data_IF_938679673423
#
_entry.id   IF_938679673423
#
_cell.length_a   1.000
_cell.length_b   1.000
_cell.length_c   1.000
_cell.angle_alpha   90.00
_cell.angle_beta   90.00
_cell.angle_gamma   90.00
#
_symmetry.space_group_name_H-M   'P 1'
#
loop_
_entity.id
_entity.type
_entity.pdbx_description
1 polymer ?
#
# COMPACT_ATOMS: atom_id res chain seq x y z
N UNK A 1 45.74 -12.48 41.37
CA UNK A 1 47.06 -12.96 42.85
C UNK A 1 47.25 -14.53 41.89
N UNK A 2 48.22 -14.96 41.39
CA UNK A 2 49.70 -14.59 41.58
C UNK A 2 49.96 -15.04 39.90
N UNK A 3 50.59 -13.89 38.82
CA UNK A 3 51.65 -13.07 39.02
C UNK A 3 53.36 -14.33 39.04
N UNK A 4 53.56 -14.70 38.01
CA UNK A 4 55.03 -15.38 37.63
C UNK A 4 55.67 -14.08 36.52
N UNK A 5 56.50 -14.08 37.28
CA UNK A 5 57.41 -12.56 36.61
C UNK A 5 58.96 -13.37 35.63
N UNK A 6 59.29 -12.96 34.68
CA UNK A 6 60.57 -12.22 34.03
C UNK A 6 62.05 -13.26 33.79
N UNK A 7 62.63 -12.49 32.96
CA UNK A 7 63.27 -11.28 32.67
C UNK A 7 63.43 -10.98 31.41
N UNK A 8 63.99 -9.34 31.57
CA UNK A 8 64.36 -8.36 30.20
C UNK A 8 65.84 -8.38 29.98
N UNK A 9 66.34 -7.67 29.20
CA UNK A 9 66.05 -6.73 28.37
C UNK A 9 67.60 -7.36 27.44
N UNK A 10 67.39 -6.03 26.09
CA UNK A 10 68.77 -5.89 25.34
C UNK A 10 68.37 -4.58 24.48
N UNK A 11 69.20 -3.52 25.16
CA UNK A 11 68.69 -2.55 23.99
C UNK A 11 70.00 -2.39 22.70
N UNK A 12 69.26 -1.63 21.65
CA UNK A 12 70.30 -1.24 21.28
C UNK A 12 70.04 0.26 19.79
N UNK A 13 70.30 1.32 19.98
CA UNK A 13 70.49 2.81 19.58
C UNK A 13 70.52 2.56 18.16
N UNK A 14 69.98 3.30 17.13
CA UNK A 14 70.35 4.59 17.11
C UNK A 14 69.69 4.89 15.48
N UNK A 15 69.65 6.18 15.22
CA UNK A 15 69.30 7.40 14.06
C UNK A 15 69.23 6.66 12.92
N UNK A 16 68.73 6.98 11.63
CA UNK A 16 69.06 7.27 10.34
C UNK A 16 68.21 7.96 9.22
N UNK A 17 67.97 9.17 8.59
CA UNK A 17 67.39 9.84 7.98
C UNK A 17 67.46 9.18 6.73
N UNK A 18 66.28 9.61 5.65
CA UNK A 18 66.28 9.78 4.13
C UNK A 18 65.15 8.87 3.60
N UNK A 19 64.39 9.34 3.02
CA UNK A 19 63.17 9.46 1.82
C UNK A 19 64.33 9.22 0.48
N UNK A 20 63.81 9.25 -0.60
CA UNK A 20 62.45 9.25 -1.07
C UNK A 20 62.35 8.03 -2.13
N UNK A 21 60.95 7.96 -2.29
CA UNK A 21 60.60 7.37 -3.87
C UNK A 21 60.38 5.82 -4.52
N UNK A 22 59.24 5.59 -5.03
CA UNK A 22 58.83 4.51 -6.09
C UNK A 22 57.77 4.14 -5.30
N UNK A 23 56.67 4.16 -5.72
CA UNK A 23 55.10 3.92 -6.58
C UNK A 23 54.82 2.31 -6.82
N UNK A 24 53.72 2.34 -5.86
CA UNK A 24 53.13 1.27 -5.78
C UNK A 24 51.95 2.08 -6.04
N UNK A 25 50.74 1.38 -7.54
CA UNK A 25 50.10 1.27 -8.40
C UNK A 25 48.52 2.12 -7.29
N UNK A 26 48.40 2.87 -7.20
CA UNK A 26 46.60 2.99 -7.20
C UNK A 26 46.03 2.36 -8.34
N UNK A 27 45.14 1.66 -8.35
CA UNK A 27 44.27 0.68 -8.72
C UNK A 27 43.04 1.75 -8.91
N UNK A 28 42.36 1.83 -10.25
CA UNK A 28 41.23 2.67 -10.38
C UNK A 28 40.13 2.57 -9.19
N UNK A 29 39.83 4.17 -8.17
CA UNK A 29 38.53 3.78 -7.56
C UNK A 29 37.59 3.15 -7.92
N UNK A 30 36.92 2.01 -7.21
CA UNK A 30 36.08 1.53 -7.81
C UNK A 30 34.75 2.18 -7.87
N UNK A 31 34.29 1.82 -9.01
CA UNK A 31 33.14 2.71 -9.79
C UNK A 31 31.56 2.53 -8.69
N UNK A 32 31.40 2.99 -7.71
CA UNK A 32 30.17 3.28 -6.72
C UNK A 32 29.22 3.28 -8.51
N UNK A 33 28.41 2.27 -8.29
CA UNK A 33 27.48 2.37 -9.12
C UNK A 33 26.80 3.37 -8.93
N UNK A 34 25.96 3.91 -9.82
CA UNK A 34 25.11 4.94 -10.09
C UNK A 34 24.19 4.62 -9.05
N UNK A 35 23.26 5.25 -7.93
CA UNK A 35 22.34 4.90 -7.35
C UNK A 35 20.62 4.77 -8.22
N UNK A 36 20.60 3.46 -8.49
CA UNK A 36 19.93 3.20 -9.38
C UNK A 36 18.33 3.72 -9.03
N UNK A 37 18.02 4.17 -10.02
CA UNK A 37 16.82 5.28 -10.67
C UNK A 37 15.97 3.94 -10.33
N UNK A 38 15.39 3.72 -9.00
CA UNK A 38 14.07 3.16 -8.89
C UNK A 38 12.87 3.85 -9.29
N UNK A 39 12.88 3.64 -10.79
CA UNK A 39 11.35 4.20 -11.47
C UNK A 39 9.98 3.84 -10.06
N UNK A 40 9.80 4.73 -9.33
CA UNK A 40 8.96 4.36 -8.51
C UNK A 40 7.43 4.01 -9.18
N UNK A 41 7.15 3.31 -9.45
CA UNK A 41 5.87 3.53 -10.30
C UNK A 41 4.91 3.08 -9.33
N UNK A 42 3.65 3.91 -9.71
CA UNK A 42 2.98 4.33 -8.65
C UNK A 42 1.57 3.73 -9.85
N UNK A 43 0.76 3.21 -8.48
CA UNK A 43 -0.88 2.81 -9.17
C UNK A 43 -1.68 3.80 -9.04
N UNK A 44 -2.77 3.88 -9.63
CA UNK A 44 -4.07 4.51 -9.44
C UNK A 44 -5.44 3.99 -8.96
N UNK A 45 -5.57 4.46 -8.01
CA UNK A 45 -7.08 3.95 -7.52
C UNK A 45 -7.94 4.89 -7.10
N UNK A 46 -9.21 4.43 -7.71
CA UNK A 46 -10.42 5.16 -7.35
C UNK A 46 -11.57 4.53 -6.34
N UNK A 47 -12.42 5.90 -5.49
CA UNK A 47 -13.34 5.55 -4.81
C UNK A 47 -14.57 6.91 -4.95
N UNK A 48 -15.75 6.36 -4.94
CA UNK A 48 -16.75 7.34 -4.57
C UNK A 48 -17.20 7.31 -2.82
N UNK A 49 -17.37 8.53 -2.63
CA UNK A 49 -17.94 8.75 -1.22
C UNK A 49 -18.77 9.74 -1.18
N UNK A 50 -20.10 9.68 -0.35
CA UNK A 50 -21.05 10.81 -0.27
C UNK A 50 -20.22 12.16 -0.27
N UNK A 51 -21.21 12.84 -0.30
CA UNK A 51 -20.05 14.77 -0.07
C UNK A 51 -20.45 14.88 1.57
N UNK A 52 -21.50 14.36 1.98
CA UNK A 52 -21.51 14.25 3.79
C UNK A 52 -20.16 13.63 4.27
N UNK A 53 -19.40 13.10 3.66
CA UNK A 53 -18.27 12.17 4.19
C UNK A 53 -16.89 12.82 3.56
N UNK A 54 -16.77 13.66 2.85
CA UNK A 54 -16.01 14.05 2.04
C UNK A 54 -14.61 14.11 2.89
N UNK A 55 -14.52 14.91 4.29
CA UNK A 55 -13.80 14.75 5.05
C UNK A 55 -13.17 13.42 5.72
N UNK A 56 -13.46 12.94 5.70
CA UNK A 56 -13.60 10.90 6.25
C UNK A 56 -13.44 10.01 5.08
N UNK A 57 -13.15 10.50 3.52
CA UNK A 57 -13.72 9.90 2.82
C UNK A 57 -11.62 8.81 2.58
N UNK A 58 -10.84 8.90 3.55
CA UNK A 58 -9.53 8.02 3.75
C UNK A 58 -9.10 7.92 5.15
N UNK A 59 -10.28 7.78 5.66
CA UNK A 59 -10.16 7.68 6.98
C UNK A 59 -10.09 5.95 7.43
N UNK A 60 -11.69 5.30 6.78
CA UNK A 60 -11.46 3.96 6.72
C UNK A 60 -13.12 3.00 7.82
N UNK A 61 -13.50 4.93 8.70
CA UNK A 61 -14.16 4.74 9.46
C UNK A 61 -15.91 4.00 9.08
N UNK A 62 -16.13 4.54 7.51
CA UNK A 62 -17.19 3.88 6.58
C UNK A 62 -17.08 1.88 6.76
N UNK A 63 -15.89 1.33 6.61
CA UNK A 63 -16.06 0.25 6.78
C UNK A 63 -15.83 -0.64 7.89
N UNK A 64 -15.57 0.22 9.42
CA UNK A 64 -15.81 -0.56 10.26
C UNK A 64 -17.23 -0.41 10.67
N UNK A 65 -18.17 0.88 10.69
CA UNK A 65 -20.05 0.96 10.61
C UNK A 65 -20.20 0.01 9.39
N UNK A 66 -20.04 0.00 8.40
CA UNK A 66 -20.89 -1.21 7.26
C UNK A 66 -19.40 -1.71 6.54
N UNK A 67 -19.02 -3.55 7.33
CA UNK A 67 -17.64 -3.88 6.96
C UNK A 67 -18.05 -4.22 5.91
N UNK A 68 -17.29 -4.29 4.74
CA UNK A 68 -16.64 -5.09 3.38
C UNK A 68 -16.67 -6.11 3.69
N UNK A 69 -16.08 -6.59 2.08
CA UNK A 69 -16.30 -8.51 1.95
C UNK A 69 -14.38 -8.42 2.74
N UNK A 70 -13.25 -7.71 2.92
CA UNK A 70 -12.24 -7.93 3.25
C UNK A 70 -12.08 -6.98 4.23
N UNK A 71 -13.10 -7.06 5.47
CA UNK A 71 -12.69 -6.59 6.82
C UNK A 71 -14.09 -6.70 7.80
N UNK A 72 -13.66 -7.02 8.83
CA UNK A 72 -14.38 -6.97 9.89
C UNK A 72 -14.22 -5.20 10.45
N UNK A 73 -15.55 -5.28 11.16
CA UNK A 73 -15.94 -3.66 12.35
C UNK A 73 -14.66 -3.32 13.07
N UNK A 74 -13.43 -4.14 12.86
CA UNK A 74 -12.23 -4.09 14.31
C UNK A 74 -11.72 -3.11 13.78
N UNK A 75 -11.25 -3.18 11.83
CA UNK A 75 -10.23 -2.39 11.30
C UNK A 75 -11.00 -1.47 10.57
N UNK A 76 -10.60 -0.15 10.19
CA UNK A 76 -10.70 1.08 9.54
C UNK A 76 -9.89 0.50 8.15
N UNK A 77 -10.75 -0.12 7.41
CA UNK A 77 -10.11 -0.44 5.75
C UNK A 77 -10.97 0.45 4.63
N UNK A 78 -9.55 1.37 4.21
CA UNK A 78 -10.29 2.44 2.68
C UNK A 78 -10.05 1.21 1.91
N UNK A 79 -11.60 1.27 0.88
CA UNK A 79 -11.46 0.43 -0.19
C UNK A 79 -11.80 1.21 -1.80
N UNK A 80 -10.64 0.87 -2.63
CA UNK A 80 -10.76 1.42 -3.89
C UNK A 80 -10.45 0.53 -4.77
N UNK A 81 -10.84 1.26 -5.97
CA UNK A 81 -10.95 0.09 -7.70
C UNK A 81 -9.84 0.55 -8.39
N UNK A 82 -9.18 -0.12 -8.90
CA UNK A 82 -8.18 -0.36 -9.92
C UNK A 82 -8.90 0.64 -11.24
N UNK A 83 -9.76 1.19 -11.93
CA UNK A 83 -10.65 2.19 -12.62
C UNK A 83 -11.49 2.82 -11.95
N UNK A 84 -11.97 3.91 -12.61
CA UNK A 84 -13.36 4.67 -11.98
C UNK A 84 -14.65 3.67 -12.64
N UNK A 85 -14.49 3.23 -14.13
CA UNK A 85 -15.37 2.07 -14.02
C UNK A 85 -15.87 0.92 -13.08
N UNK A 86 -14.87 0.39 -12.49
CA UNK A 86 -14.72 -0.46 -11.38
C UNK A 86 -15.62 0.34 -9.86
N UNK A 87 -15.05 1.48 -9.74
CA UNK A 87 -15.54 2.21 -8.81
C UNK A 87 -16.80 2.60 -8.88
N UNK A 88 -17.25 2.95 -10.28
CA UNK A 88 -19.36 2.82 -10.45
C UNK A 88 -19.72 1.46 -10.23
N UNK A 89 -18.95 0.33 -10.44
CA UNK A 89 -20.13 -0.71 -10.53
C UNK A 89 -19.75 -1.21 -8.90
N UNK A 90 -18.84 -1.56 -8.32
CA UNK A 90 -18.96 -1.19 -6.56
C UNK A 90 -20.26 -0.24 -5.72
N UNK A 91 -20.48 1.05 -6.26
CA UNK A 91 -20.89 2.04 -5.76
C UNK A 91 -22.77 1.42 -6.77
N UNK A 92 -22.85 1.15 -7.71
CA UNK A 92 -24.26 0.37 -8.00
C UNK A 92 -24.45 -0.60 -7.91
N UNK A 93 -23.31 -1.32 -7.53
CA UNK A 93 -24.21 -2.91 -6.75
C UNK A 93 -24.56 -3.04 -5.20
N UNK A 94 -23.86 -1.55 -4.21
CA UNK A 94 -24.45 -1.21 -2.54
C UNK A 94 -25.39 -0.08 -2.32
N UNK A 95 -25.78 0.40 -3.77
CA UNK A 95 -26.95 1.59 -3.64
C UNK A 95 -28.14 0.88 -4.13
N UNK A 96 -29.43 1.48 -3.23
CA UNK A 96 -30.55 0.51 -3.20
C UNK A 96 -31.18 1.77 -4.63
N UNK A 97 -30.46 3.01 -4.45
CA UNK A 97 -31.20 4.02 -5.17
C UNK A 97 -30.22 4.86 -6.07
N UNK A 98 -30.46 4.59 -7.59
CA UNK A 98 -29.49 5.38 -8.35
C UNK A 98 -29.87 6.72 -8.43
N UNK A 99 -30.61 7.13 -7.91
CA UNK A 99 -30.77 8.93 -7.87
C UNK A 99 -30.46 9.68 -6.66
N UNK A 100 -29.44 8.71 -6.16
CA UNK A 100 -28.17 9.06 -5.03
C UNK A 100 -27.11 9.70 -5.87
N UNK A 101 -27.08 9.15 -7.00
CA UNK A 101 -25.31 8.94 -7.48
C UNK A 101 -24.89 10.63 -7.36
N UNK A 102 -25.70 11.70 -7.46
CA UNK A 102 -24.93 12.92 -8.03
C UNK A 102 -24.53 13.34 -6.25
N UNK A 103 -25.21 12.50 -5.32
CA UNK A 103 -24.37 12.78 -3.87
C UNK A 103 -23.32 12.56 -3.67
N UNK A 104 -22.51 11.43 -4.77
CA UNK A 104 -21.15 10.89 -4.87
C UNK A 104 -20.22 11.95 -5.06
N UNK A 105 -18.97 11.97 -4.42
CA UNK A 105 -17.34 12.92 -4.97
C UNK A 105 -16.63 11.67 -5.41
N UNK A 106 -15.97 11.90 -6.55
CA UNK A 106 -14.58 11.25 -7.03
C UNK A 106 -13.74 10.93 -5.94
N UNK A 107 -12.82 10.32 -5.97
CA UNK A 107 -11.47 10.82 -5.15
C UNK A 107 -10.61 9.29 -5.61
N UNK A 108 -9.31 10.10 -5.87
CA UNK A 108 -8.10 9.37 -6.45
C UNK A 108 -6.99 9.45 -5.18
N UNK A 109 -6.37 8.25 -4.76
CA UNK A 109 -5.03 7.60 -4.36
C UNK A 109 -4.38 7.40 -5.69
N UNK A 110 -3.19 7.42 -5.07
CA UNK A 110 -1.52 7.53 -6.28
C UNK A 110 -0.96 6.51 -5.37
N UNK A 111 -0.77 5.34 -5.66
CA UNK A 111 -0.29 3.82 -4.26
C UNK A 111 1.12 3.96 -4.89
N UNK A 112 1.98 4.00 -4.61
CA UNK A 112 3.57 3.72 -4.72
C UNK A 112 3.11 2.12 -4.35
N UNK A 113 3.86 1.62 -5.99
CA UNK A 113 3.81 0.03 -5.81
C UNK A 113 4.73 -0.78 -4.65
N UNK A 114 5.72 -0.08 -3.98
CA UNK A 114 6.59 -0.20 -2.84
C UNK A 114 6.14 -1.01 -1.73
N UNK A 115 4.59 0.14 -1.59
CA UNK A 115 3.60 -0.35 -0.31
C UNK A 115 3.15 -1.24 -0.42
N UNK A 116 2.46 -1.74 -1.86
CA UNK A 116 1.33 -2.76 -1.98
C UNK A 116 1.85 -4.62 -1.71
N UNK A 117 1.17 -5.09 -1.23
CA UNK A 117 1.23 -6.75 -1.28
C UNK A 117 -0.12 -7.05 -2.33
N UNK A 118 0.06 -8.04 -2.85
CA UNK A 118 -0.93 -8.35 -3.61
C UNK A 118 -1.33 -10.06 -3.10
N UNK A 119 -2.92 -10.23 -2.97
CA UNK A 119 -3.18 -11.53 -2.52
C UNK A 119 -3.41 -11.91 -3.77
N UNK A 120 -2.26 -13.73 -3.71
CA UNK A 120 -2.15 -14.00 -4.50
C UNK A 120 -3.76 -15.23 -4.89
N UNK A 121 -4.00 -15.62 -5.95
CA UNK A 121 -5.71 -16.12 -6.67
C UNK A 121 -5.42 -17.55 -5.75
N UNK A 122 -4.11 -17.61 -5.66
CA UNK A 122 -4.37 -19.45 -4.94
C UNK A 122 -4.72 -19.45 -3.32
N UNK A 123 -4.41 -18.17 -3.05
CA UNK A 123 -4.69 -18.27 -1.27
C UNK A 123 -6.32 -17.40 -1.07
N UNK A 124 -7.01 -17.40 -2.46
CA UNK A 124 -8.62 -16.94 -2.15
C UNK A 124 -9.47 -18.41 -1.75
N UNK A 125 -10.31 -18.33 -0.24
CA UNK A 125 -11.26 -19.55 -0.15
C UNK A 125 -11.73 -20.03 -1.22
N UNK A 126 -12.64 -20.52 -1.26
CA UNK A 126 -13.46 -21.22 -2.85
C UNK A 126 -14.75 -20.55 -2.55
N UNK A 127 -15.17 -19.96 -1.20
CA UNK A 127 -16.61 -18.94 -1.09
C UNK A 127 -16.24 -17.44 -1.26
N UNK A 128 -14.88 -16.72 -1.87
CA UNK A 128 -14.06 -16.22 -2.07
C UNK A 128 -15.22 -14.90 -2.50
N UNK A 129 -16.12 -15.47 -3.56
CA UNK A 129 -16.83 -14.54 -4.47
C UNK A 129 -18.36 -14.75 -3.65
N UNK A 130 -18.90 -15.44 -2.64
CA UNK A 130 -20.20 -15.57 -2.33
C UNK A 130 -20.64 -14.20 -1.52
N UNK A 131 -22.14 -14.40 -1.75
CA UNK A 131 -22.64 -12.92 -1.62
C UNK A 131 -24.08 -13.53 -0.61
N UNK A 132 -23.88 -12.85 1.24
CA UNK A 132 -23.42 -11.92 1.34
C UNK A 132 -22.11 -12.33 1.50
N UNK A 133 -20.81 -11.26 1.69
CA UNK A 133 -19.42 -11.76 2.00
C UNK A 133 -19.23 -12.67 3.28
N UNK A 134 -17.99 -13.59 2.42
CA UNK A 134 -17.99 -14.99 3.62
C UNK A 134 -17.03 -14.25 4.89
N UNK A 135 -17.24 -14.84 6.21
CA UNK A 135 -15.78 -14.53 6.90
C UNK A 135 -14.85 -15.05 6.77
N UNK A 136 -14.37 -16.00 5.83
CA UNK A 136 -13.42 -15.89 4.86
C UNK A 136 -12.69 -14.83 4.45
N UNK A 137 -13.21 -14.42 3.56
CA UNK A 137 -12.22 -13.19 2.84
C UNK A 137 -12.34 -12.45 4.69
N UNK A 138 -12.77 -11.88 4.83
CA UNK A 138 -12.90 -11.18 6.44
C UNK A 138 -11.32 -11.50 7.33
N UNK A 139 -11.70 -12.25 7.11
CA UNK A 139 -10.16 -13.25 8.03
C UNK A 139 -9.13 -12.52 7.72
N UNK A 140 -9.29 -12.63 5.83
CA UNK A 140 -7.81 -12.75 5.20
C UNK A 140 -7.53 -11.22 5.47
N UNK A 141 -8.65 -10.02 5.05
CA UNK A 141 -8.57 -8.92 5.09
C UNK A 141 -7.61 -8.69 6.45
N UNK A 142 -8.21 -8.62 7.59
CA UNK A 142 -8.31 -8.43 8.69
C UNK A 142 -6.69 -8.99 9.56
N UNK A 143 -6.14 -9.99 9.01
CA UNK A 143 -4.81 -10.69 9.21
C UNK A 143 -3.90 -10.13 8.67
N UNK A 144 -4.13 -9.32 7.19
CA UNK A 144 -3.37 -8.44 6.75
C UNK A 144 -3.18 -7.27 7.12
N UNK A 145 -4.26 -6.85 7.27
CA UNK A 145 -4.09 -5.56 8.46
C UNK A 145 -3.42 -5.42 9.58
N UNK A 146 -3.41 -6.51 10.64
CA UNK A 146 -3.00 -7.02 11.89
C UNK A 146 -1.50 -6.84 11.56
N UNK A 147 -0.91 -7.85 10.77
CA UNK A 147 0.34 -7.83 10.09
C UNK A 147 0.90 -6.90 9.62
N UNK A 148 0.22 -5.93 9.06
CA UNK A 148 0.95 -4.20 9.05
C UNK A 148 1.84 -4.42 8.19
N UNK A 149 2.24 -5.17 6.98
CA UNK A 149 3.54 -5.69 5.96
C UNK A 149 3.30 -4.76 5.30
N UNK A 150 2.11 -4.20 4.43
CA UNK A 150 2.13 -3.30 3.39
C UNK A 150 0.83 -2.78 3.79
N UNK A 151 0.77 -1.24 3.22
CA UNK A 151 -0.16 -0.27 3.61
C UNK A 151 -1.13 -0.31 2.39
N UNK A 152 -1.00 -1.20 1.02
CA UNK A 152 -2.27 -1.58 0.66
C UNK A 152 -2.27 -2.92 0.53
N UNK A 153 -3.29 -3.19 0.33
CA UNK A 153 -3.37 -4.73 -0.60
C UNK A 153 -4.32 -4.81 -1.71
N UNK A 154 -3.77 -5.42 -2.84
CA UNK A 154 -4.22 -5.26 -4.16
C UNK A 154 -5.09 -6.79 -3.92
N UNK A 155 -6.14 -6.74 -3.95
CA UNK A 155 -7.03 -8.08 -3.94
C UNK A 155 -8.36 -8.22 -5.58
N UNK A 156 -8.17 -9.46 -6.00
CA UNK A 156 -9.42 -9.30 -6.95
C UNK A 156 -10.99 -8.12 -6.16
N UNK A 157 -11.69 -7.84 -7.17
CA UNK A 157 -13.16 -7.36 -7.48
C UNK A 157 -13.93 -8.72 -7.41
N UNK A 158 -14.76 -8.97 -6.30
CA UNK A 158 -16.07 -10.00 -6.60
C UNK A 158 -16.46 -9.87 -8.01
N UNK A 159 -17.23 -8.50 -8.04
CA UNK A 159 -18.27 -8.44 -9.31
C UNK A 159 -17.03 -8.42 -10.51
N UNK A 160 -16.29 -8.13 -10.72
CA UNK A 160 -15.18 -8.30 -12.05
C UNK A 160 -13.51 -8.92 -11.89
N UNK A 161 -13.51 -10.03 -11.39
CA UNK A 161 -12.42 -10.37 -11.10
C UNK A 161 -10.85 -10.79 -11.59
N UNK A 162 -11.36 -9.97 -13.39
CA UNK A 162 -10.05 -9.27 -13.93
C UNK A 162 -9.64 -8.11 -13.62
N UNK A 163 -10.08 -6.79 -12.94
CA UNK A 163 -10.26 -6.32 -12.13
C UNK A 163 -9.79 -6.35 -10.49
N UNK A 164 -9.06 -5.07 -10.24
CA UNK A 164 -8.38 -5.53 -8.77
C UNK A 164 -9.10 -4.39 -7.96
N UNK A 165 -9.37 -4.13 -6.64
CA UNK A 165 -9.41 -3.13 -5.86
C UNK A 165 -8.33 -3.21 -4.70
N UNK A 166 -8.32 -2.40 -4.43
CA UNK A 166 -7.33 -1.88 -3.29
C UNK A 166 -7.37 -1.33 -1.96
N UNK A 167 -6.81 -2.30 -1.10
CA UNK A 167 -7.59 -1.69 0.21
C UNK A 167 -6.39 -0.93 0.81
N UNK A 168 -6.85 -0.25 1.66
CA UNK A 168 -6.01 1.28 2.21
C UNK A 168 -5.78 1.09 3.51
N UNK A 169 -4.84 0.50 4.42
CA UNK A 169 -4.44 0.69 5.61
C UNK A 169 -3.89 2.07 5.98
N UNK A 170 -5.12 3.14 6.65
CA UNK A 170 -4.85 4.21 6.69
C UNK A 170 -4.25 4.72 8.29
N UNK A 171 -4.10 3.42 9.23
CA UNK A 171 -3.00 3.41 10.44
C UNK A 171 -1.97 3.14 10.12
N UNK A 172 -1.39 2.70 9.10
CA UNK A 172 0.09 2.03 8.32
C UNK A 172 0.83 3.07 8.38
N UNK A 173 2.17 2.49 9.19
CA UNK A 173 3.08 3.96 9.32
C UNK A 173 3.79 4.67 7.97
N UNK A 174 3.21 3.85 6.92
CA UNK A 174 3.54 4.85 5.54
C UNK A 174 2.49 4.95 4.85
N UNK A 175 1.35 5.06 5.38
CA UNK A 175 0.05 6.01 4.72
C UNK A 175 0.36 7.13 4.35
N UNK A 176 0.92 7.52 5.14
CA UNK A 176 1.16 9.29 4.29
C UNK A 176 2.42 9.26 3.14
N UNK A 177 2.79 8.14 2.57
CA UNK A 177 3.58 8.06 0.97
C UNK A 177 2.19 8.18 0.29
N UNK A 178 1.18 7.76 0.69
CA UNK A 178 0.11 7.50 -0.41
C UNK A 178 -0.30 8.94 -0.64
N UNK A 179 -0.55 9.41 -2.36
CA UNK A 179 -1.14 10.60 -2.36
C UNK A 179 -2.68 10.57 -2.42
N UNK A 180 -3.06 11.46 -1.77
CA UNK A 180 -4.91 11.44 -1.80
C UNK A 180 -5.12 12.80 -2.33
N UNK A 181 -5.92 12.39 -3.88
CA UNK A 181 -6.46 13.34 -4.47
C UNK A 181 -8.15 13.55 -4.61
N UNK A 182 -9.01 14.72 -4.43
CA UNK A 182 -10.37 14.41 -5.11
C UNK A 182 -10.47 15.88 -4.21
N UNK A 183 -11.94 15.91 -4.28
CA UNK A 183 -12.94 15.69 -5.26
C UNK A 183 -12.35 15.79 -6.23
N UNK A 184 -12.28 14.56 -7.26
CA UNK A 184 -11.84 14.89 -9.39
C UNK A 184 -13.63 15.27 -9.68
N UNK A 185 -13.46 16.66 -10.73
CA UNK A 185 -14.78 16.20 -11.84
C UNK A 185 -15.07 15.52 -11.94
N UNK A 186 -16.71 14.85 -11.80
CA UNK A 186 -16.88 13.92 -12.43
C UNK A 186 -18.16 13.74 -12.55
N UNK A 187 -19.00 13.16 -13.78
CA UNK A 187 -20.47 13.77 -13.48
C UNK A 187 -20.71 12.19 -14.25
N UNK A 188 -21.70 11.58 -13.63
CA UNK A 188 -22.25 10.35 -13.86
C UNK A 188 -23.36 10.82 -15.09
N UNK A 189 -23.42 9.62 -16.56
CA UNK A 189 -23.80 9.52 -17.19
C UNK A 189 -25.54 9.25 -16.67
N UNK A 190 -26.47 10.39 -17.37
CA UNK A 190 -27.97 10.02 -16.95
C UNK A 190 -28.61 8.85 -17.21
N UNK A 191 -27.80 7.69 -17.85
CA UNK A 191 -28.43 6.80 -17.77
C UNK A 191 -28.17 5.58 -17.16
N UNK A 192 -27.29 5.67 -16.47
CA UNK A 192 -26.96 5.31 -15.30
C UNK A 192 -27.65 5.31 -13.83
N UNK A 193 -28.45 6.29 -13.89
CA UNK A 193 -29.38 6.49 -12.97
C UNK A 193 -30.88 6.06 -13.26
N UNK A 194 -30.66 5.08 -14.50
CA UNK A 194 -32.12 4.00 -14.85
C UNK A 194 -31.83 3.04 -14.50
N UNK A 195 -30.81 2.30 -13.89
CA UNK A 195 -30.12 1.08 -13.77
C UNK A 195 -30.69 0.41 -12.68
N UNK A 196 -30.78 1.23 -11.58
CA UNK A 196 -30.88 0.74 -10.12
C UNK A 196 -32.36 1.51 -9.90
N UNK A 197 -33.40 0.42 -10.24
CA UNK A 197 -34.84 1.01 -9.72
C UNK A 197 -35.53 -0.12 -9.07
N UNK A 198 -35.96 0.37 -7.76
CA UNK A 198 -36.58 -1.05 -6.97
C UNK A 198 -38.04 -0.56 -7.05
#
# INVERSE_FOLDING_TARGET
>A
MAETREPRPHRAHAHGDGGPGGHGRTGPPAHRAPRAWRLLMTTLAWRFVKAKYQDKAFTGEGAQKFPGRWNTAAFPVVYTASGVSLAILELLAYIEDASLLPSYLLFRADLPEDLMGTLPDADLPSDWRAFPAPDSTKTIGDTWFQQGRSAVLSVPSALVPLERNYLINPVHRHFRKIRLSGPVDFDFDPRLMQLVRH
#
